data_IF_988141035952
#
_entry.id   IF_988141035952
#
_cell.length_a   1.000
_cell.length_b   1.000
_cell.length_c   1.000
_cell.angle_alpha   90.00
_cell.angle_beta   90.00
_cell.angle_gamma   90.00
#
_symmetry.space_group_name_H-M   'P 1'
#
loop_
_entity.id
_entity.type
_entity.pdbx_description
1 polymer ?
#
# COMPACT_ATOMS: atom_id res chain seq x y z
N UNK A 1 -22.65 -21.25 -19.83
CA UNK A 1 -21.34 -21.61 -19.13
C UNK A 1 -21.30 -20.89 -17.63
N UNK A 2 -20.07 -21.71 -17.58
CA UNK A 2 -20.00 -21.79 -16.04
C UNK A 2 -19.39 -20.99 -15.53
N UNK A 3 -19.67 -19.78 -14.85
CA UNK A 3 -18.86 -18.62 -14.77
C UNK A 3 -17.41 -18.90 -14.32
N UNK A 4 -17.49 -19.95 -13.43
CA UNK A 4 -15.95 -20.37 -12.67
C UNK A 4 -15.29 -20.74 -13.55
N UNK A 5 -15.53 -22.03 -14.59
CA UNK A 5 -14.90 -22.33 -16.09
C UNK A 5 -13.99 -21.07 -16.95
N UNK A 6 -15.03 -20.09 -17.54
CA UNK A 6 -14.51 -19.01 -17.80
C UNK A 6 -13.42 -17.85 -17.15
N UNK A 7 -13.39 -18.09 -15.77
CA UNK A 7 -12.46 -17.52 -15.22
C UNK A 7 -10.86 -18.25 -14.91
N UNK A 8 -11.26 -19.15 -14.57
CA UNK A 8 -9.80 -20.29 -14.95
C UNK A 8 -9.65 -20.01 -16.46
N UNK A 9 -10.01 -20.41 -17.67
CA UNK A 9 -9.82 -20.03 -18.89
C UNK A 9 -8.80 -18.83 -18.93
N UNK A 10 -9.59 -17.48 -18.76
CA UNK A 10 -9.24 -16.14 -18.93
C UNK A 10 -7.85 -16.17 -18.00
N UNK A 11 -7.43 -16.85 -16.71
CA UNK A 11 -6.77 -16.53 -15.95
C UNK A 11 -5.38 -17.59 -16.57
N UNK A 12 -5.73 -18.73 -16.99
CA UNK A 12 -4.99 -19.28 -17.90
C UNK A 12 -4.30 -18.56 -19.42
N UNK A 13 -5.58 -17.89 -20.40
CA UNK A 13 -5.01 -17.29 -21.18
C UNK A 13 -3.77 -16.41 -20.61
N UNK A 14 -4.16 -15.35 -19.67
CA UNK A 14 -3.55 -14.28 -19.23
C UNK A 14 -1.98 -14.88 -18.52
N UNK A 15 -1.65 -15.81 -17.96
CA UNK A 15 -0.57 -16.42 -17.61
C UNK A 15 -0.06 -16.94 -19.04
N UNK A 16 -0.22 -16.91 -19.84
CA UNK A 16 0.72 -17.45 -20.96
C UNK A 16 0.78 -16.36 -22.07
N UNK A 17 0.00 -15.18 -21.99
CA UNK A 17 0.21 -13.75 -21.87
C UNK A 17 1.69 -13.04 -21.48
N UNK A 18 1.71 -13.42 -20.28
CA UNK A 18 2.25 -12.71 -19.43
C UNK A 18 4.15 -12.57 -19.49
N UNK A 19 4.77 -13.60 -20.45
CA UNK A 19 5.98 -13.58 -20.86
C UNK A 19 5.86 -12.59 -22.04
N UNK A 20 4.56 -11.74 -22.87
CA UNK A 20 4.33 -10.78 -23.59
C UNK A 20 4.32 -9.22 -23.40
N UNK A 21 4.00 -8.86 -22.18
CA UNK A 21 3.46 -8.15 -21.32
C UNK A 21 4.71 -7.19 -20.95
N UNK A 22 4.68 -5.80 -21.41
CA UNK A 22 5.47 -5.21 -20.50
C UNK A 22 6.17 -5.24 -19.22
N UNK A 23 7.62 -4.92 -18.69
CA UNK A 23 7.85 -5.04 -17.24
C UNK A 23 7.07 -3.74 -16.30
N UNK A 24 6.75 -2.70 -16.89
CA UNK A 24 5.89 -2.06 -16.29
C UNK A 24 4.08 -3.24 -15.91
N UNK A 25 3.53 -3.50 -16.36
CA UNK A 25 2.85 -4.82 -16.07
C UNK A 25 2.53 -5.61 -15.47
N UNK A 26 4.04 -6.48 -15.99
CA UNK A 26 4.23 -7.53 -15.11
C UNK A 26 4.69 -7.52 -13.19
N UNK A 27 5.33 -6.10 -13.40
CA UNK A 27 5.73 -5.91 -12.21
C UNK A 27 4.30 -5.37 -11.02
N UNK A 28 3.29 -5.05 -11.60
CA UNK A 28 2.32 -4.44 -11.19
C UNK A 28 1.31 -5.98 -10.78
N UNK A 29 1.45 -6.89 -11.97
CA UNK A 29 0.63 -8.15 -11.70
C UNK A 29 -0.44 -7.89 -12.87
N UNK A 30 -1.22 -8.97 -13.30
CA UNK A 30 -2.47 -8.89 -14.17
C UNK A 30 -3.30 -9.44 -12.78
N UNK A 31 -4.46 -8.94 -12.29
CA UNK A 31 -5.66 -10.17 -11.93
C UNK A 31 -6.62 -10.13 -12.18
N UNK A 32 -7.29 -11.36 -12.68
CA UNK A 32 -8.41 -11.99 -13.34
C UNK A 32 -9.27 -12.16 -12.26
N UNK A 33 -10.84 -11.41 -11.93
CA UNK A 33 -11.66 -11.00 -10.72
C UNK A 33 -13.23 -11.37 -11.96
N UNK A 34 -13.61 -12.63 -10.82
CA UNK A 34 -15.48 -12.46 -11.77
C UNK A 34 -15.47 -11.46 -10.81
N UNK A 35 -16.41 -10.36 -12.09
CA UNK A 35 -17.65 -9.68 -11.58
C UNK A 35 -19.22 -9.90 -12.03
N UNK A 36 -19.75 -9.65 -11.18
CA UNK A 36 -21.21 -9.62 -11.53
C UNK A 36 -21.55 -7.73 -11.80
N UNK A 37 -22.35 -6.83 -12.88
CA UNK A 37 -22.62 -6.37 -13.14
C UNK A 37 -23.60 -5.73 -12.56
N UNK A 38 -24.41 -5.99 -11.64
CA UNK A 38 -25.62 -5.47 -10.71
C UNK A 38 -24.95 -5.72 -9.64
N UNK A 39 -24.89 -4.28 -8.87
CA UNK A 39 -24.84 -4.21 -7.41
C UNK A 39 -26.32 -4.97 -6.69
N UNK A 40 -26.36 -5.25 -5.40
CA UNK A 40 -27.45 -6.03 -4.85
C UNK A 40 -27.78 -5.03 -4.09
N UNK A 41 -26.72 -4.18 -2.95
CA UNK A 41 -26.66 -3.73 -1.81
C UNK A 41 -25.77 -2.74 -1.94
N UNK A 42 -25.77 -1.30 -1.73
CA UNK A 42 -24.88 0.28 -1.70
C UNK A 42 -25.48 -0.01 -0.04
N UNK A 43 -24.10 0.26 0.75
CA UNK A 43 -24.35 0.80 2.19
C UNK A 43 -23.29 2.12 2.03
N UNK A 44 -23.62 3.25 2.93
CA UNK A 44 -22.40 4.25 3.58
C UNK A 44 -21.99 3.95 4.78
N UNK A 45 -21.24 4.37 5.15
CA UNK A 45 -20.45 4.27 6.59
C UNK A 45 -20.28 5.63 6.71
N UNK A 46 -20.58 5.87 8.28
CA UNK A 46 -20.35 7.68 8.57
C UNK A 46 -20.37 7.65 9.98
N UNK A 47 -19.47 8.73 10.65
CA UNK A 47 -19.42 9.09 11.95
C UNK A 47 -20.31 9.60 12.74
N UNK A 48 -21.24 9.68 13.27
CA UNK A 48 -22.88 9.99 14.19
C UNK A 48 -22.27 11.46 14.77
N UNK A 49 -21.15 11.04 15.49
CA UNK A 49 -20.72 12.39 16.01
C UNK A 49 -19.59 13.46 15.09
N UNK A 50 -19.21 13.12 13.73
CA UNK A 50 -18.27 14.14 13.13
C UNK A 50 -16.81 13.62 13.37
N UNK A 51 -16.70 12.87 14.60
CA UNK A 51 -15.18 12.80 15.29
C UNK A 51 -14.39 12.37 14.24
N UNK A 52 -14.75 11.26 13.60
CA UNK A 52 -13.79 11.00 12.29
C UNK A 52 -13.81 11.68 11.00
N UNK A 53 -12.49 11.50 10.51
CA UNK A 53 -12.52 12.14 9.13
C UNK A 53 -12.83 11.05 8.02
N UNK A 54 -13.25 11.50 6.37
CA UNK A 54 -13.74 10.27 5.63
C UNK A 54 -12.36 9.43 5.19
N UNK A 55 -11.25 9.64 5.77
CA UNK A 55 -9.89 8.87 5.41
C UNK A 55 -10.07 8.06 6.72
N UNK A 56 -10.19 7.98 7.60
CA UNK A 56 -10.48 6.75 9.17
C UNK A 56 -11.81 6.49 8.53
N UNK A 57 -12.65 7.03 8.09
CA UNK A 57 -14.07 6.27 7.96
C UNK A 57 -13.77 5.01 6.95
N UNK A 58 -13.32 5.49 5.47
CA UNK A 58 -12.48 4.63 4.62
C UNK A 58 -11.78 3.25 4.90
N UNK A 59 -10.83 3.90 5.90
CA UNK A 59 -9.51 2.71 6.03
C UNK A 59 -10.69 1.66 7.15
N UNK A 60 -11.38 1.93 7.93
CA UNK A 60 -12.33 1.36 9.28
C UNK A 60 -13.01 0.46 8.40
N UNK A 61 -13.78 0.96 7.28
CA UNK A 61 -14.56 -0.07 6.15
C UNK A 61 -13.99 -0.83 5.49
N UNK A 62 -12.65 -0.47 5.06
CA UNK A 62 -12.06 -1.50 4.06
C UNK A 62 -11.43 -2.99 4.97
N UNK A 63 -10.59 -2.46 5.93
CA UNK A 63 -9.88 -3.54 6.89
C UNK A 63 -10.90 -4.26 7.90
N UNK A 64 -11.97 -3.87 8.17
CA UNK A 64 -13.53 -4.18 9.52
C UNK A 64 -14.54 -4.57 8.80
N UNK A 65 -15.19 -3.60 7.85
CA UNK A 65 -16.44 -3.93 7.24
C UNK A 65 -16.73 -5.25 5.99
N UNK A 66 -16.04 -4.39 4.71
CA UNK A 66 -15.73 -5.37 3.98
C UNK A 66 -15.31 -6.88 3.95
N UNK A 67 -14.47 -6.91 4.69
CA UNK A 67 -13.88 -8.41 4.98
C UNK A 67 -15.11 -9.18 5.82
N UNK A 68 -15.99 -8.88 6.18
CA UNK A 68 -17.05 -9.18 7.12
C UNK A 68 -17.97 -9.87 6.01
N UNK A 69 -18.85 -8.76 5.28
CA UNK A 69 -19.21 -8.91 3.91
C UNK A 69 -19.27 -9.87 2.97
N UNK A 70 -17.62 -10.00 2.79
CA UNK A 70 -17.15 -11.07 1.87
C UNK A 70 -17.29 -12.45 2.25
N UNK A 71 -17.46 -12.36 3.81
CA UNK A 71 -17.42 -13.81 4.46
C UNK A 71 -19.20 -14.66 4.27
N UNK A 72 -20.13 -13.51 3.90
CA UNK A 72 -21.53 -13.82 3.93
C UNK A 72 -21.77 -14.59 2.81
N UNK A 73 -22.20 -16.04 2.99
CA UNK A 73 -22.68 -16.35 1.86
C UNK A 73 -23.89 -15.87 1.03
N UNK A 74 -22.84 -16.42 -0.40
CA UNK A 74 -23.95 -15.43 -1.50
C UNK A 74 -23.13 -14.13 -1.94
N UNK A 75 -22.27 -13.51 -0.87
CA UNK A 75 -21.52 -12.51 -1.82
C UNK A 75 -20.56 -12.64 -2.53
N UNK A 76 -20.73 -12.34 -3.48
CA UNK A 76 -19.48 -12.32 -4.75
C UNK A 76 -18.60 -11.81 -4.73
N UNK A 77 -18.40 -10.30 -4.48
CA UNK A 77 -17.29 -9.23 -4.22
C UNK A 77 -17.75 -8.25 -3.75
N UNK A 78 -17.54 -6.97 -2.66
CA UNK A 78 -17.67 -6.05 -1.93
C UNK A 78 -16.74 -5.09 -2.96
N UNK A 79 -16.80 -4.07 -3.06
CA UNK A 79 -16.62 -2.69 -3.63
C UNK A 79 -16.32 -1.35 -3.12
N UNK A 80 -15.06 -1.38 -2.34
CA UNK A 80 -15.27 -0.36 -1.54
C UNK A 80 -14.44 1.32 -3.31
N UNK A 81 -15.40 1.82 -3.57
CA UNK A 81 -14.66 3.30 -4.50
C UNK A 81 -14.02 4.42 -3.59
N UNK A 82 -14.14 4.13 -2.24
CA UNK A 82 -12.88 5.21 -1.56
C UNK A 82 -11.88 5.34 -1.92
N UNK A 83 -11.19 6.18 -2.32
CA UNK A 83 -9.62 6.04 -2.51
C UNK A 83 -9.29 6.94 -1.14
N UNK A 84 -9.78 6.98 -0.10
CA UNK A 84 -9.09 7.80 1.16
C UNK A 84 -8.61 6.72 1.90
N UNK A 85 -7.80 5.60 1.45
CA UNK A 85 -6.60 4.82 2.25
C UNK A 85 -5.43 5.74 2.61
N UNK A 86 -5.28 5.26 4.07
CA UNK A 86 -3.87 6.07 4.21
C UNK A 86 -2.64 5.72 3.68
N UNK A 87 -2.21 6.43 3.58
CA UNK A 87 -0.76 6.58 2.44
C UNK A 87 0.70 7.32 3.20
N UNK A 88 1.96 6.83 3.08
CA UNK A 88 3.06 7.73 3.39
C UNK A 88 3.30 8.77 2.51
N UNK A 89 3.16 10.19 2.14
CA UNK A 89 3.24 11.47 1.27
C UNK A 89 4.74 11.56 1.47
N UNK A 90 5.28 12.13 1.01
CA UNK A 90 6.78 12.52 0.69
C UNK A 90 6.84 13.18 -0.11
N UNK A 91 6.67 14.45 0.45
CA UNK A 91 6.82 15.68 -0.51
C UNK A 91 7.86 16.49 -0.91
N UNK A 92 8.70 16.19 -2.07
CA UNK A 92 9.93 16.31 -2.12
C UNK A 92 10.17 18.12 -2.80
N UNK A 93 11.48 18.49 -1.90
CA UNK A 93 12.01 19.87 -2.30
C UNK A 93 12.85 20.37 -3.09
N UNK A 94 12.50 20.40 -4.35
CA UNK A 94 13.52 20.73 -5.34
C UNK A 94 14.54 21.36 -4.92
N UNK A 95 14.44 22.70 -4.31
CA UNK A 95 15.64 23.41 -4.20
C UNK A 95 16.76 22.89 -3.24
N UNK A 96 16.21 22.10 -2.31
CA UNK A 96 17.01 21.49 -1.36
C UNK A 96 17.48 20.66 -1.86
N UNK A 97 17.28 19.39 -3.02
CA UNK A 97 17.80 18.05 -3.42
C UNK A 97 19.03 19.05 -4.35
N UNK A 98 18.39 19.84 -4.90
CA UNK A 98 19.71 20.39 -5.83
C UNK A 98 21.02 21.00 -5.10
N UNK A 99 20.80 21.64 -3.91
CA UNK A 99 21.71 21.76 -2.89
C UNK A 99 22.80 20.49 -2.95
N UNK A 100 22.20 19.44 -2.59
CA UNK A 100 22.78 17.96 -2.39
C UNK A 100 22.86 17.19 -3.60
N UNK A 101 22.63 17.76 -4.69
CA UNK A 101 22.89 17.18 -6.34
C UNK A 101 21.89 15.65 -6.38
N UNK A 102 20.85 15.53 -5.46
CA UNK A 102 19.90 14.54 -5.63
C UNK A 102 19.06 14.64 -6.84
N UNK A 103 18.57 13.45 -7.70
CA UNK A 103 17.58 13.86 -7.81
C UNK A 103 16.24 12.61 -7.59
N UNK A 104 15.17 12.71 -7.77
CA UNK A 104 13.78 11.99 -7.24
C UNK A 104 14.19 10.34 -7.56
N UNK A 105 14.69 10.10 -8.68
CA UNK A 105 15.03 8.90 -8.65
C UNK A 105 15.89 8.23 -7.80
N UNK A 106 17.26 8.75 -7.02
CA UNK A 106 17.97 8.51 -6.21
C UNK A 106 17.30 8.21 -4.55
N UNK A 107 15.89 9.02 -4.53
CA UNK A 107 15.27 8.61 -3.86
C UNK A 107 14.05 7.59 -3.48
N UNK A 108 13.63 7.50 -4.79
CA UNK A 108 12.53 6.39 -5.16
C UNK A 108 13.72 4.48 -4.49
N UNK A 109 15.05 5.04 -5.08
CA UNK A 109 16.23 3.94 -5.06
C UNK A 109 16.31 3.21 -4.06
N UNK A 110 16.53 4.43 -3.01
CA UNK A 110 16.84 4.37 -1.24
C UNK A 110 15.91 3.92 -1.16
N UNK A 111 14.11 4.37 -1.28
CA UNK A 111 13.35 3.65 -0.58
C UNK A 111 13.10 2.36 -0.87
N UNK A 112 13.24 2.30 -2.15
CA UNK A 112 12.82 1.12 -2.75
C UNK A 112 13.88 -0.21 -1.54
N UNK A 113 15.15 0.27 -1.43
CA UNK A 113 16.19 -0.68 -0.60
C UNK A 113 15.46 -0.64 1.02
N UNK A 114 15.40 0.32 1.39
CA UNK A 114 15.09 0.83 3.22
C UNK A 114 13.68 -0.13 3.26
N UNK A 115 12.76 0.19 2.49
CA UNK A 115 11.38 -0.02 2.69
C UNK A 115 11.00 -1.27 2.22
N UNK A 116 11.87 -2.46 2.27
CA UNK A 116 11.79 -3.76 1.94
C UNK A 116 11.03 -4.82 3.14
N UNK A 117 10.56 -5.65 2.71
CA UNK A 117 10.33 -6.82 4.12
C UNK A 117 10.95 -8.04 3.45
N UNK A 118 12.32 -8.38 4.58
CA UNK A 118 12.86 -9.68 3.99
C UNK A 118 12.39 -10.42 5.97
N UNK A 119 13.19 -11.93 5.50
CA UNK A 119 13.46 -12.60 6.23
C UNK A 119 14.74 -13.07 6.38
N UNK A 120 15.40 -12.39 7.08
CA UNK A 120 17.13 -12.43 7.23
C UNK A 120 17.98 -13.75 8.07
N UNK A 121 16.62 -14.65 7.86
CA UNK A 121 17.19 -15.97 8.31
C UNK A 121 17.43 -16.19 9.69
N UNK A 122 18.34 -16.94 9.81
CA UNK A 122 19.14 -17.38 11.08
C UNK A 122 20.70 -17.43 11.20
N UNK A 123 20.89 -16.96 12.33
CA UNK A 123 23.33 -17.00 12.39
C UNK A 123 23.28 -17.96 13.54
N UNK A 124 24.06 -18.96 12.09
CA UNK A 124 24.46 -20.18 13.05
C UNK A 124 23.94 -21.53 12.93
N UNK A 125 23.11 -21.68 12.02
CA UNK A 125 22.29 -22.50 10.57
C UNK A 125 23.82 -23.05 10.21
N UNK A 126 23.56 -24.53 10.66
CA UNK A 126 24.41 -25.25 9.84
C UNK A 126 26.14 -24.94 10.50
N UNK A 127 26.02 -24.48 11.69
CA UNK A 127 27.67 -24.35 12.48
C UNK A 127 27.58 -25.41 13.38
N UNK A 128 29.14 -25.65 13.60
CA UNK A 128 29.15 -26.45 15.13
C UNK A 128 28.78 -25.45 16.06
N UNK A 129 27.73 -24.52 16.63
CA UNK A 129 27.93 -23.82 17.55
C UNK A 129 26.59 -24.18 17.74
N UNK A 130 26.97 -24.29 19.60
CA UNK A 130 25.91 -24.65 20.78
C UNK A 130 24.41 -24.20 20.45
N UNK A 131 24.30 -22.79 19.85
CA UNK A 131 23.71 -21.66 19.81
C UNK A 131 22.71 -21.57 18.38
N UNK A 132 22.00 -20.96 18.58
CA UNK A 132 21.44 -20.44 17.21
C UNK A 132 20.49 -19.18 17.26
N UNK A 133 20.57 -17.99 16.63
CA UNK A 133 20.26 -16.57 16.72
C UNK A 133 19.31 -16.44 15.87
N UNK A 134 18.10 -16.29 16.20
CA UNK A 134 16.99 -15.69 14.99
C UNK A 134 17.01 -14.11 14.46
N UNK A 135 17.38 -14.45 13.82
CA UNK A 135 17.60 -12.42 13.43
C UNK A 135 16.20 -11.87 12.90
N UNK A 136 16.14 -11.15 13.74
CA UNK A 136 14.52 -9.93 13.93
C UNK A 136 15.18 -8.76 12.60
N UNK A 137 14.41 -8.35 11.72
CA UNK A 137 14.27 -7.42 10.89
C UNK A 137 13.03 -7.02 11.11
N UNK A 138 12.99 -5.24 11.25
CA UNK A 138 12.20 -3.80 11.18
C UNK A 138 10.67 -4.51 10.95
N UNK A 139 11.13 -4.53 9.16
CA UNK A 139 9.85 -5.07 8.43
C UNK A 139 9.95 -3.24 7.72
N UNK A 140 8.71 -3.82 6.79
CA UNK A 140 8.30 -2.01 6.21
C UNK A 140 8.06 -0.93 7.08
N UNK A 141 8.68 0.12 6.82
CA UNK A 141 8.74 1.21 7.50
C UNK A 141 7.20 2.13 7.56
N UNK A 142 6.68 1.92 8.76
CA UNK A 142 5.37 2.18 9.19
C UNK A 142 4.87 3.84 9.48
N UNK A 143 6.02 4.71 10.44
CA UNK A 143 5.01 5.87 10.79
C UNK A 143 6.28 6.75 10.16
N UNK A 144 5.98 8.10 10.19
CA UNK A 144 6.38 9.17 9.44
C UNK A 144 7.74 9.74 10.11
N UNK A 145 7.75 8.94 10.98
CA UNK A 145 9.38 9.39 12.19
C UNK A 145 10.79 8.49 11.22
N UNK A 146 10.18 7.10 11.16
CA UNK A 146 10.75 5.95 10.85
C UNK A 146 11.51 6.85 9.04
N UNK A 147 10.56 6.99 8.18
CA UNK A 147 10.54 7.48 7.31
C UNK A 147 11.72 8.98 6.98
N UNK A 148 11.60 9.88 7.80
CA UNK A 148 11.87 10.71 7.96
C UNK A 148 13.54 10.64 8.11
N UNK A 149 14.14 9.34 9.60
CA UNK A 149 15.48 8.75 9.13
C UNK A 149 16.16 8.30 8.21
N UNK A 150 15.27 8.06 7.33
CA UNK A 150 15.84 7.13 6.25
C UNK A 150 16.96 7.99 5.40
N UNK A 151 18.35 7.13 5.61
CA UNK A 151 19.82 7.35 5.17
C UNK A 151 19.62 7.81 3.44
N UNK A 152 19.91 8.93 3.12
CA UNK A 152 19.99 9.21 1.58
C UNK A 152 21.37 9.10 1.54
N UNK A 153 22.02 9.78 1.83
CA UNK A 153 24.05 9.51 1.80
C UNK A 153 24.35 9.60 2.77
N UNK A 154 25.57 8.68 3.20
CA UNK A 154 26.59 9.18 4.12
C UNK A 154 28.21 9.40 3.25
N UNK A 155 28.38 10.98 3.86
CA UNK A 155 29.79 10.81 3.42
C UNK A 155 31.16 10.35 4.69
N UNK A 156 31.60 10.22 4.00
CA UNK A 156 33.37 9.74 4.37
C UNK A 156 33.66 11.01 5.39
N UNK A 157 33.31 11.90 5.66
CA UNK A 157 33.01 12.84 7.01
C UNK A 157 32.04 12.79 7.69
N UNK A 158 31.59 12.09 8.11
CA UNK A 158 30.52 11.58 9.05
C UNK A 158 29.55 12.72 9.12
N UNK A 159 29.43 13.07 7.90
CA UNK A 159 28.03 14.10 7.84
C UNK A 159 26.38 12.70 6.37
N UNK A 160 25.94 13.02 7.49
CA UNK A 160 24.69 11.93 6.98
C UNK A 160 23.37 12.60 6.70
N UNK A 161 23.08 12.50 5.31
CA UNK A 161 21.84 12.95 5.18
C UNK A 161 20.95 12.36 4.82
N UNK A 162 19.80 12.97 5.69
CA UNK A 162 18.50 12.12 6.06
C UNK A 162 17.08 12.80 4.54
N UNK A 163 15.95 11.60 4.64
CA UNK A 163 14.95 12.15 4.29
C UNK A 163 14.26 13.35 4.42
N UNK A 164 14.49 13.76 5.41
CA UNK A 164 13.63 15.19 6.46
C UNK A 164 14.43 16.33 5.84
N UNK A 165 15.86 15.85 5.64
CA UNK A 165 16.09 17.26 5.10
C UNK A 165 16.28 17.52 3.73
N UNK A 166 15.85 17.21 2.63
CA UNK A 166 14.93 16.96 1.55
C UNK A 166 13.78 16.99 0.81
N UNK A 167 12.69 16.31 2.15
CA UNK A 167 11.01 16.09 1.98
C UNK A 167 10.66 16.21 3.12
N UNK A 168 9.64 16.98 2.88
CA UNK A 168 8.07 16.84 4.04
C UNK A 168 7.63 15.33 4.14
N UNK A 169 7.54 14.95 5.52
CA UNK A 169 6.88 13.62 5.01
C UNK A 169 5.76 13.26 6.67
N UNK A 170 4.74 12.89 5.39
CA UNK A 170 3.22 13.21 6.17
C UNK A 170 2.44 11.47 6.42
N UNK A 171 1.68 11.35 6.84
CA UNK A 171 0.50 10.49 6.86
C UNK A 171 -0.85 11.33 6.11
N UNK A 172 -0.76 10.82 4.89
CA UNK A 172 -2.28 11.50 4.56
C UNK A 172 -3.21 10.16 3.47
N UNK A 173 -3.92 10.86 2.57
CA UNK A 173 -4.61 9.69 1.84
C UNK A 173 -4.25 9.46 0.68
N UNK A 174 -3.95 8.70 -0.01
CA UNK A 174 -3.46 7.94 -0.93
C UNK A 174 -3.96 9.13 -2.12
N UNK A 175 -4.97 8.97 -2.25
CA UNK A 175 -5.86 10.12 -3.22
C UNK A 175 -6.55 11.03 -2.17
N UNK A 176 -6.74 12.66 -3.22
CA UNK A 176 -7.05 13.72 -2.51
C UNK A 176 -8.29 14.23 -3.76
N UNK A 177 -8.88 13.60 -4.32
CA UNK A 177 -9.50 13.65 -5.65
C UNK A 177 -11.41 13.04 -5.32
N UNK A 178 -11.46 12.33 -4.29
CA UNK A 178 -12.85 12.09 -4.32
C UNK A 178 -13.33 12.27 -2.90
N UNK A 179 -14.32 12.75 -2.60
CA UNK A 179 -14.78 13.31 -1.04
C UNK A 179 -16.57 12.95 -1.20
N UNK A 180 -16.18 11.72 -0.27
CA UNK A 180 -17.98 11.79 -0.10
C UNK A 180 -18.95 12.18 0.95
N UNK A 181 -20.05 12.25 1.00
CA UNK A 181 -20.35 12.89 2.28
C UNK A 181 -21.73 12.30 2.40
N UNK A 182 -22.61 11.99 3.54
CA UNK A 182 -23.58 11.86 3.47
C UNK A 182 -24.30 12.33 4.64
N UNK A 183 -25.36 13.19 4.41
CA UNK A 183 -26.02 14.16 5.40
C UNK A 183 -25.25 15.39 5.98
N UNK A 184 -24.06 15.68 5.12
CA UNK A 184 -22.96 16.56 5.81
C UNK A 184 -22.21 15.99 6.49
N UNK A 185 -21.81 14.66 6.71
CA UNK A 185 -20.68 14.08 7.61
C UNK A 185 -20.11 13.24 6.96
N UNK A 186 -18.80 13.12 6.74
CA UNK A 186 -17.50 12.17 5.97
C UNK A 186 -18.32 10.71 6.20
N UNK A 187 -18.11 10.39 4.76
CA UNK A 187 -18.53 8.96 4.66
C UNK A 187 -18.11 7.94 3.63
N UNK A 188 -18.14 6.64 3.85
CA UNK A 188 -17.24 5.92 2.79
C UNK A 188 -18.36 5.05 2.65
N UNK A 189 -18.35 4.75 1.04
CA UNK A 189 -19.45 3.69 0.26
C UNK A 189 -19.15 2.39 -0.04
N UNK A 190 -19.59 1.47 0.05
CA UNK A 190 -19.18 0.34 -0.43
C UNK A 190 -20.38 -0.09 -1.26
N UNK A 191 -20.08 -1.32 -2.24
CA UNK A 191 -20.74 -2.05 -2.78
C UNK A 191 -20.92 -3.48 -3.30
N UNK A 192 -22.03 -4.17 -2.89
CA UNK A 192 -22.17 -5.57 -2.50
C UNK A 192 -22.62 -5.96 -4.06
#
# INVERSE_FOLDING_TARGET
SNADMASVNVQNRVQQAQALLPAEVTRVGVTVTKRQTANVIMYAVTSDDGRYDDQFVTNYNDINIVPLIKRVNGVGDVQSPSTATYSMRIWLQPDKMKQYGLIPSDITGVLAEQNIEAAPGKFGENSNMAYEYTLRYKGRLSTPIEYQNIVLQSKTTGETLHLKDVAKIELGSLMYNVHLDNDGLPACMGMV
#
